data_IF_230452387619
#
_entry.id   IF_230452387619
#
_cell.length_a   1.000
_cell.length_b   1.000
_cell.length_c   1.000
_cell.angle_alpha   90.00
_cell.angle_beta   90.00
_cell.angle_gamma   90.00
#
_symmetry.space_group_name_H-M   'P 1'
#
loop_
_entity.id
_entity.type
_entity.pdbx_description
1 polymer ?
#
# COMPACT_ATOMS: atom_id res chain seq x y z
N UNK A 1 4.56 -3.60 24.27
CA UNK A 1 3.65 -4.59 22.79
C UNK A 1 3.90 -4.67 22.12
N UNK A 2 3.91 -5.60 21.21
CA UNK A 2 4.81 -5.88 20.03
C UNK A 2 3.62 -4.62 18.48
N UNK A 3 4.34 -4.34 17.99
CA UNK A 3 3.73 -3.37 16.70
C UNK A 3 3.25 -3.94 15.82
N UNK A 4 2.14 -3.85 15.40
CA UNK A 4 0.99 -4.33 14.48
C UNK A 4 1.22 -3.75 13.24
N UNK A 5 1.53 -4.77 12.10
CA UNK A 5 1.69 -4.14 10.54
C UNK A 5 0.65 -4.61 9.78
N UNK A 6 0.12 -4.20 9.30
CA UNK A 6 -0.98 -4.86 8.21
C UNK A 6 -0.48 -4.68 6.49
N UNK A 7 -0.18 -5.26 6.12
CA UNK A 7 0.04 -5.21 4.37
C UNK A 7 -1.10 -5.76 3.27
N UNK A 8 -1.52 -4.75 2.73
CA UNK A 8 -2.76 -5.11 1.71
C UNK A 8 -1.61 -5.37 0.98
N UNK A 9 -1.97 -6.35 0.49
CA UNK A 9 -1.41 -6.83 -1.41
C UNK A 9 -0.21 -8.00 -1.30
N UNK A 10 -0.12 -8.84 -0.03
CA UNK A 10 0.96 -9.72 -0.18
C UNK A 10 0.64 -11.07 -1.35
N UNK A 11 0.41 -10.86 -3.03
CA UNK A 11 0.41 -11.67 -3.87
C UNK A 11 2.03 -12.07 -4.74
N UNK A 12 1.55 -12.07 -5.64
CA UNK A 12 2.70 -12.76 -6.49
C UNK A 12 3.56 -10.85 -7.01
N UNK A 13 4.71 -11.21 -6.01
CA UNK A 13 5.61 -9.57 -5.64
C UNK A 13 6.24 -9.38 -4.33
N UNK A 14 6.59 -7.46 -4.69
CA UNK A 14 7.39 -7.66 -3.03
C UNK A 14 6.76 -8.14 -2.17
N UNK A 15 5.37 -8.15 -1.91
CA UNK A 15 4.56 -8.10 -0.81
C UNK A 15 5.20 -8.87 0.55
N UNK A 16 5.50 -10.09 -0.36
CA UNK A 16 5.94 -11.26 0.49
C UNK A 16 7.01 -10.88 1.59
N UNK A 17 8.37 -10.39 0.91
CA UNK A 17 9.32 -9.84 1.41
C UNK A 17 9.38 -8.45 2.23
N UNK A 18 8.13 -7.70 1.98
CA UNK A 18 8.13 -6.76 2.90
C UNK A 18 7.59 -7.02 4.14
N UNK A 19 6.81 -7.99 3.80
CA UNK A 19 5.73 -8.86 5.20
C UNK A 19 6.99 -9.53 5.71
N UNK A 20 7.69 -10.23 5.33
CA UNK A 20 9.13 -10.99 6.34
C UNK A 20 9.83 -10.35 6.66
N UNK A 21 10.11 -8.95 6.32
CA UNK A 21 11.06 -7.70 6.63
C UNK A 21 10.50 -7.56 7.80
N UNK A 22 9.09 -7.36 8.05
CA UNK A 22 8.33 -5.77 9.20
C UNK A 22 8.10 -7.36 10.47
N UNK A 23 8.07 -8.71 10.00
CA UNK A 23 7.92 -9.94 10.84
C UNK A 23 9.44 -10.25 11.18
N UNK A 24 10.72 -9.83 10.48
CA UNK A 24 11.71 -10.01 11.23
C UNK A 24 12.08 -8.84 12.30
N UNK A 25 11.62 -7.82 12.32
CA UNK A 25 11.81 -6.41 12.79
C UNK A 25 11.28 -6.39 14.32
N UNK A 26 10.35 -8.05 14.47
CA UNK A 26 9.03 -8.15 16.05
C UNK A 26 8.24 -7.23 15.77
N UNK A 27 7.86 -6.92 14.22
CA UNK A 27 5.89 -6.55 14.11
C UNK A 27 5.47 -8.00 14.23
N UNK A 28 4.05 -7.78 14.83
CA UNK A 28 2.84 -8.74 14.21
C UNK A 28 2.68 -8.44 12.78
N UNK A 29 2.01 -9.41 11.68
CA UNK A 29 2.06 -9.48 10.46
C UNK A 29 1.04 -10.09 10.27
N UNK A 30 -0.46 -9.13 9.68
CA UNK A 30 -1.31 -9.61 8.74
C UNK A 30 -0.83 -9.25 7.89
N UNK A 31 -1.40 -10.19 6.21
CA UNK A 31 -0.71 -10.29 5.48
C UNK A 31 -2.38 -10.84 4.69
N UNK A 32 -2.08 -9.98 3.28
CA UNK A 32 -3.44 -10.00 2.66
C UNK A 32 -3.82 -9.53 1.46
N UNK A 33 -4.10 -11.15 0.89
CA UNK A 33 -4.08 -11.48 -0.68
C UNK A 33 -5.35 -12.43 -1.19
N UNK A 34 -5.89 -12.01 -2.03
CA UNK A 34 -6.68 -12.90 -2.80
C UNK A 34 -6.60 -14.56 -3.03
N UNK A 35 -4.62 -14.99 -3.04
CA UNK A 35 -4.85 -16.57 -2.49
C UNK A 35 -4.48 -16.71 -0.83
N UNK A 36 -5.07 -17.55 -0.44
CA UNK A 36 -4.77 -18.36 0.54
C UNK A 36 -3.57 -18.85 1.25
N UNK A 37 -3.05 -18.47 1.99
CA UNK A 37 -1.69 -19.24 2.41
C UNK A 37 -1.96 -18.99 4.09
N UNK A 38 -0.99 -19.93 5.09
CA UNK A 38 -1.12 -20.44 6.04
C UNK A 38 0.21 -19.77 7.02
N UNK A 39 0.62 -19.22 8.25
CA UNK A 39 1.98 -19.73 8.69
C UNK A 39 1.91 -20.53 9.96
N UNK A 40 2.88 -20.69 10.42
CA UNK A 40 3.48 -21.53 11.36
C UNK A 40 3.30 -20.69 12.92
N UNK A 41 3.31 -19.50 12.85
CA UNK A 41 3.81 -18.96 13.83
C UNK A 41 2.41 -17.52 13.90
N UNK A 42 2.23 -17.42 15.51
CA UNK A 42 1.24 -16.71 15.87
C UNK A 42 0.92 -15.59 15.52
N UNK A 43 2.35 -14.64 15.69
CA UNK A 43 2.77 -13.26 15.01
C UNK A 43 2.75 -13.17 13.50
N UNK A 44 2.17 -14.36 12.83
CA UNK A 44 1.68 -13.93 11.44
C UNK A 44 0.12 -14.67 11.38
N UNK A 45 -0.57 -13.84 10.53
CA UNK A 45 -2.01 -14.05 10.02
C UNK A 45 -1.84 -13.81 8.44
N UNK A 46 -2.56 -14.50 7.60
CA UNK A 46 -2.76 -14.57 6.55
C UNK A 46 -4.50 -14.16 6.14
N UNK A 47 -4.60 -13.29 5.95
CA UNK A 47 -6.48 -12.99 5.38
C UNK A 47 -6.67 -12.83 3.86
N UNK A 48 -8.05 -13.21 3.70
CA UNK A 48 -8.15 -13.11 2.02
C UNK A 48 -9.20 -12.29 1.64
N UNK A 49 -9.08 -10.93 0.50
CA UNK A 49 -9.77 -9.99 0.01
C UNK A 49 -9.56 -9.64 -1.03
N UNK A 50 -10.65 -9.45 -1.60
CA UNK A 50 -10.68 -9.06 -3.46
C UNK A 50 -10.87 -7.03 -3.06
N UNK A 51 -9.62 -6.33 -3.35
CA UNK A 51 -9.68 -4.89 -3.32
C UNK A 51 -10.24 -4.10 -4.47
N UNK A 52 -11.38 -5.55 -5.15
CA UNK A 52 -12.04 -4.41 -6.47
C UNK A 52 -13.28 -4.03 -5.81
N UNK A 53 -13.80 -4.90 -4.19
CA UNK A 53 -14.23 -4.28 -3.49
C UNK A 53 -14.12 -3.67 -2.39
N UNK A 54 -14.53 -2.11 -2.37
CA UNK A 54 -13.88 -1.62 -1.13
C UNK A 54 -14.33 -1.59 0.09
N UNK A 55 -15.62 -2.63 0.15
CA UNK A 55 -16.82 -2.78 1.36
C UNK A 55 -15.38 -4.31 2.19
N UNK A 56 -14.41 -5.01 1.45
CA UNK A 56 -13.74 -5.77 1.85
C UNK A 56 -12.49 -5.36 3.23
N UNK A 57 -12.41 -4.10 2.80
CA UNK A 57 -11.24 -3.40 3.80
C UNK A 57 -11.49 -3.27 5.15
N UNK A 58 -13.02 -2.92 5.79
CA UNK A 58 -13.22 -2.95 7.54
C UNK A 58 -12.76 -3.88 8.02
N UNK A 59 -13.30 -5.61 7.58
CA UNK A 59 -13.18 -6.67 8.20
C UNK A 59 -11.86 -7.19 8.42
N UNK A 60 -10.98 -6.64 7.54
CA UNK A 60 -9.53 -6.98 7.83
C UNK A 60 -9.24 -6.81 9.04
N UNK A 61 -9.51 -5.04 9.83
CA UNK A 61 -8.83 -4.71 10.41
C UNK A 61 -9.96 -4.86 11.95
N UNK A 62 -10.99 -5.17 11.82
CA UNK A 62 -11.99 -6.39 12.70
C UNK A 62 -11.30 -7.71 13.42
N UNK A 63 -10.57 -8.02 11.98
CA UNK A 63 -9.83 -9.51 12.35
C UNK A 63 -8.53 -9.43 13.33
N UNK A 64 -7.76 -8.39 12.60
CA UNK A 64 -6.23 -7.89 13.12
C UNK A 64 -6.82 -7.46 14.98
N UNK A 65 -7.39 -6.84 14.95
CA UNK A 65 -7.99 -6.35 16.25
C UNK A 65 -8.27 -7.93 17.27
N UNK A 66 -9.34 -8.11 16.26
CA UNK A 66 -9.73 -9.21 17.31
C UNK A 66 -8.92 -10.37 17.71
N UNK A 67 -7.71 -10.64 17.12
CA UNK A 67 -6.61 -11.43 17.08
C UNK A 67 -5.64 -10.48 17.94
N UNK A 68 -5.18 -9.25 17.79
CA UNK A 68 -4.04 -9.33 18.70
C UNK A 68 -4.44 -7.99 19.91
N UNK A 69 -5.82 -7.98 19.93
CA UNK A 69 -6.20 -6.51 20.79
C UNK A 69 -5.83 -5.01 20.50
N UNK A 70 -5.45 -4.67 19.37
CA UNK A 70 -5.44 -3.87 18.86
C UNK A 70 -4.93 -3.60 17.44
N UNK A 71 -5.84 -1.49 16.83
CA UNK A 71 -5.43 -1.54 15.39
C UNK A 71 -4.02 -1.97 14.61
N UNK A 72 -3.64 -1.77 13.90
CA UNK A 72 -2.42 -1.95 12.95
C UNK A 72 -1.60 -0.23 13.35
N UNK A 73 -0.36 -0.66 13.60
CA UNK A 73 0.48 0.73 13.72
C UNK A 73 0.79 1.05 12.31
N UNK A 74 0.81 0.21 12.00
CA UNK A 74 1.24 0.12 10.40
C UNK A 74 0.33 -0.57 9.05
N UNK A 75 -0.08 0.27 7.70
CA UNK A 75 -0.62 -0.05 7.06
C UNK A 75 0.14 0.13 5.84
N UNK A 76 0.07 -1.03 5.53
CA UNK A 76 0.91 -0.55 4.01
C UNK A 76 0.37 -0.79 2.80
N UNK A 77 -0.17 0.08 1.92
CA UNK A 77 -1.16 -0.90 0.52
C UNK A 77 0.06 -1.15 -0.31
N UNK A 78 0.10 -2.07 -0.81
CA UNK A 78 0.87 -2.70 -2.06
C UNK A 78 0.14 -3.15 -3.44
N UNK A 79 -0.95 -3.54 -3.13
CA UNK A 79 -2.43 -4.24 -3.74
C UNK A 79 -2.33 -3.22 -5.60
N UNK A 80 -2.27 -3.23 -6.35
CA UNK A 80 -2.34 -2.75 -7.33
C UNK A 80 -3.19 -3.37 -8.61
N UNK A 81 -4.08 -2.67 -9.47
CA UNK A 81 -4.20 -3.16 -10.92
C UNK A 81 -4.27 -2.62 -11.98
N UNK A 82 -3.72 -3.42 -13.16
CA UNK A 82 -2.49 -2.96 -14.25
C UNK A 82 -3.59 -3.15 -15.69
N UNK A 83 -4.39 -2.69 -16.15
CA UNK A 83 -4.87 -2.76 -17.22
C UNK A 83 -4.82 -2.10 -18.40
N UNK A 84 -4.08 -3.16 -19.13
CA UNK A 84 -2.38 -2.63 -20.47
C UNK A 84 -3.56 -1.96 -21.45
N UNK A 85 -3.30 -0.62 -21.91
CA UNK A 85 -3.82 -0.16 -22.81
C UNK A 85 -3.03 0.33 -24.30
N UNK A 86 -2.58 -0.64 -24.62
CA UNK A 86 -1.67 -1.20 -26.15
C UNK A 86 -2.27 -0.36 -27.58
N UNK A 87 -3.16 -0.12 -27.86
CA UNK A 87 -3.75 0.32 -28.47
C UNK A 87 -4.03 2.09 -28.47
N UNK A 88 -5.33 2.33 -27.70
CA UNK A 88 -4.60 3.58 -27.26
C UNK A 88 -5.86 3.76 -25.10
N UNK A 89 -5.56 5.00 -25.08
CA UNK A 89 -6.08 5.39 -23.94
C UNK A 89 -7.31 5.17 -23.51
N UNK A 90 -8.25 4.87 -24.27
CA UNK A 90 -9.43 5.23 -24.56
C UNK A 90 -10.06 3.26 -24.59
N UNK A 91 -9.07 2.71 -24.94
CA UNK A 91 -9.52 1.49 -25.14
C UNK A 91 -10.51 0.10 -24.19
N UNK A 92 -10.20 0.67 -22.93
CA UNK A 92 -10.22 0.10 -21.97
C UNK A 92 -12.28 0.13 -21.63
N UNK A 93 -13.07 -0.80 -21.54
CA UNK A 93 -14.31 -0.54 -20.71
C UNK A 93 -14.63 0.02 -19.29
N UNK A 94 -15.53 1.13 -19.72
CA UNK A 94 -15.89 1.74 -18.28
C UNK A 94 -15.70 0.74 -17.02
N UNK A 95 -16.24 -0.09 -16.32
CA UNK A 95 -16.22 -1.80 -16.08
C UNK A 95 -14.78 -1.78 -15.33
N UNK A 96 -14.03 -1.81 -16.38
CA UNK A 96 -12.83 -2.12 -16.35
C UNK A 96 -12.19 -1.03 -15.62
N UNK A 97 -12.36 0.57 -16.01
CA UNK A 97 -12.06 1.68 -15.38
C UNK A 97 -11.98 1.50 -13.88
N UNK A 98 -13.70 1.48 -13.61
CA UNK A 98 -14.15 1.34 -12.26
C UNK A 98 -13.27 0.51 -11.27
N UNK A 99 -12.95 -0.76 -11.99
CA UNK A 99 -12.37 -1.63 -11.24
C UNK A 99 -10.99 -1.04 -10.90
N UNK A 100 -10.30 -0.64 -11.81
CA UNK A 100 -8.62 -0.67 -11.47
C UNK A 100 -8.72 0.69 -10.59
N UNK A 101 -9.83 1.98 -10.60
CA UNK A 101 -10.02 2.45 -9.28
C UNK A 101 -10.37 2.10 -8.26
N UNK A 102 -11.22 1.19 -7.81
CA UNK A 102 -11.59 0.49 -6.65
C UNK A 102 -10.06 -0.22 -6.03
N UNK A 103 -9.36 -1.10 -6.91
CA UNK A 103 -8.07 -1.41 -6.69
C UNK A 103 -7.10 -0.61 -6.10
N UNK A 104 -6.38 0.36 -7.29
CA UNK A 104 -5.82 1.06 -6.69
C UNK A 104 -6.11 2.39 -5.85
N UNK A 105 -6.83 3.09 -5.83
CA UNK A 105 -7.78 4.28 -5.10
C UNK A 105 -8.73 4.06 -3.70
N UNK A 106 -9.96 3.28 -4.42
CA UNK A 106 -10.73 3.39 -3.22
C UNK A 106 -10.66 2.60 -2.25
N UNK A 107 -9.91 1.65 -2.20
CA UNK A 107 -10.00 0.66 -1.40
C UNK A 107 -8.22 1.03 -0.43
N UNK A 108 -7.88 1.63 -1.52
CA UNK A 108 -6.18 2.50 -0.46
C UNK A 108 -7.01 3.54 0.41
N UNK A 109 -7.81 4.14 -0.38
CA UNK A 109 -8.16 5.60 0.90
C UNK A 109 -9.10 4.84 1.88
N UNK A 110 -9.79 4.12 1.57
CA UNK A 110 -10.90 3.62 2.85
C UNK A 110 -9.87 2.76 3.94
N UNK A 111 -8.72 1.79 3.72
CA UNK A 111 -7.68 1.69 4.31
C UNK A 111 -6.97 2.59 5.56
N UNK A 112 -6.60 4.16 4.45
CA UNK A 112 -5.90 4.76 5.37
C UNK A 112 -7.41 4.99 6.45
N UNK A 113 -8.37 5.66 5.67
CA UNK A 113 -9.26 6.18 6.48
C UNK A 113 -9.52 5.36 7.50
N UNK A 114 -9.84 4.03 7.74
CA UNK A 114 -10.12 2.87 8.50
C UNK A 114 -8.84 2.79 9.68
N UNK A 115 -7.58 3.02 9.09
CA UNK A 115 -6.79 3.10 10.18
C UNK A 115 -6.67 4.28 11.19
N UNK A 116 -6.16 5.59 10.08
CA UNK A 116 -6.36 6.88 11.03
C UNK A 116 -7.74 6.68 12.15
N UNK A 117 -8.77 6.50 11.74
CA UNK A 117 -10.24 6.40 12.59
C UNK A 117 -9.76 5.38 14.00
N UNK A 118 -9.08 4.51 13.74
CA UNK A 118 -8.78 3.25 14.74
C UNK A 118 -7.56 3.53 15.70
N UNK A 119 -6.41 4.15 14.71
CA UNK A 119 -5.04 4.50 15.23
C UNK A 119 -4.83 5.68 14.55
N UNK A 120 -5.27 7.05 15.81
CA UNK A 120 -4.61 8.21 14.83
C UNK A 120 -3.29 8.47 14.94
N UNK A 121 -2.38 7.53 15.82
CA UNK A 121 -0.99 7.39 15.13
C UNK A 121 -0.02 6.76 14.20
N UNK A 122 -1.08 6.01 13.27
CA UNK A 122 -0.74 5.02 12.63
C UNK A 122 0.11 5.73 10.90
N UNK A 123 1.02 4.50 10.92
CA UNK A 123 1.99 5.01 9.34
C UNK A 123 1.09 4.02 8.24
N UNK A 124 1.05 5.23 7.14
CA UNK A 124 -0.10 4.61 6.08
C UNK A 124 1.38 4.66 4.92
N UNK A 125 1.51 3.85 4.33
CA UNK A 125 2.95 3.45 3.61
C UNK A 125 1.97 3.15 1.96
N UNK A 126 1.90 3.96 0.93
CA UNK A 126 1.28 3.49 -0.20
C UNK A 126 2.46 2.89 -1.32
N UNK A 127 2.40 2.01 -1.76
CA UNK A 127 3.32 1.16 -2.95
C UNK A 127 3.13 2.07 -4.26
N UNK A 128 3.46 2.82 -4.34
CA UNK A 128 3.96 3.89 -5.67
C UNK A 128 4.65 3.51 -6.79
N UNK A 129 4.60 3.83 -7.88
CA UNK A 129 5.62 4.20 -9.34
C UNK A 129 5.81 5.43 -9.57
N UNK A 130 6.01 5.80 -10.93
CA UNK A 130 6.58 7.03 -11.54
C UNK A 130 5.28 7.59 -12.08
N UNK A 131 3.61 6.46 -12.25
CA UNK A 131 2.57 7.33 -12.40
C UNK A 131 2.01 8.26 -11.96
N UNK A 132 2.34 8.80 -10.94
CA UNK A 132 1.90 10.06 -10.04
C UNK A 132 2.25 11.45 -10.69
N UNK A 133 3.43 10.87 -11.62
CA UNK A 133 3.57 12.44 -12.38
C UNK A 133 3.78 11.85 -13.64
N UNK A 134 4.31 10.87 -14.10
CA UNK A 134 4.71 10.68 -15.70
C UNK A 134 3.68 10.06 -16.04
N UNK A 135 3.61 10.54 -17.39
CA UNK A 135 2.17 10.05 -18.44
C UNK A 135 2.92 8.55 -19.12
N UNK A 136 2.03 7.74 -18.99
CA UNK A 136 2.58 6.33 -20.02
C UNK A 136 1.24 5.87 -20.81
N UNK A 137 0.79 6.22 -21.67
CA UNK A 137 -0.54 6.18 -22.66
C UNK A 137 -0.80 4.40 -22.86
N UNK A 138 0.36 3.42 -22.60
CA UNK A 138 0.49 1.84 -22.58
C UNK A 138 -0.19 1.07 -21.33
N UNK A 139 -0.25 2.28 -20.02
CA UNK A 139 -1.05 1.98 -18.95
C UNK A 139 -2.44 2.72 -18.31
N UNK A 140 -2.91 3.69 -18.73
CA UNK A 140 -3.38 5.09 -18.44
C UNK A 140 -4.40 4.54 -17.14
N UNK A 141 -4.92 3.50 -16.62
CA UNK A 141 -5.38 3.00 -15.90
C UNK A 141 -5.07 2.73 -14.69
N UNK A 142 -3.82 2.54 -14.82
CA UNK A 142 -2.57 2.59 -13.71
C UNK A 142 -2.42 3.86 -13.55
N UNK A 143 -2.14 4.74 -14.10
CA UNK A 143 -1.69 5.98 -14.13
C UNK A 143 -2.54 7.03 -13.35
N UNK A 144 -3.49 6.59 -13.77
CA UNK A 144 -4.82 7.15 -13.10
C UNK A 144 -4.69 7.11 -11.60
N UNK A 145 -4.96 6.17 -10.90
CA UNK A 145 -5.51 5.01 -9.65
C UNK A 145 -3.70 5.71 -9.23
N UNK A 146 -2.74 5.82 -9.50
CA UNK A 146 -1.28 5.93 -8.67
C UNK A 146 -1.11 7.63 -8.99
N UNK A 147 -1.74 8.49 -9.58
CA UNK A 147 -2.26 9.75 -9.71
C UNK A 147 -3.33 10.48 -8.92
N UNK A 148 -4.42 9.97 -8.84
CA UNK A 148 -5.20 10.03 -7.65
C UNK A 148 -4.86 9.71 -6.29
N UNK A 149 -4.06 8.50 -6.37
CA UNK A 149 -3.62 7.97 -4.82
C UNK A 149 -2.61 8.83 -4.12
N UNK A 150 -1.48 9.50 -4.68
CA UNK A 150 -0.60 10.45 -4.68
C UNK A 150 -1.07 11.88 -4.44
N UNK A 151 -2.16 11.62 -4.90
CA UNK A 151 -2.51 13.33 -4.54
C UNK A 151 -3.58 13.54 -3.11
N UNK A 152 -4.54 12.67 -2.44
CA UNK A 152 -5.02 12.63 -1.48
C UNK A 152 -4.00 11.95 -0.50
N UNK A 153 -3.12 11.01 -0.58
CA UNK A 153 -1.82 10.69 0.21
C UNK A 153 -0.85 12.19 0.31
N UNK A 154 -0.57 12.96 -0.50
CA UNK A 154 -0.13 14.31 -0.34
C UNK A 154 -0.83 15.39 0.65
N UNK A 155 -1.97 15.39 0.27
CA UNK A 155 -3.02 15.93 1.14
C UNK A 155 -2.99 15.71 2.54
N UNK A 156 -3.43 14.60 3.07
CA UNK A 156 -3.14 13.79 4.24
C UNK A 156 -1.93 14.10 4.88
N UNK A 157 -0.92 13.96 4.06
CA UNK A 157 0.20 14.66 4.95
C UNK A 157 0.44 15.35 5.65
N UNK A 158 -0.17 16.69 4.38
CA UNK A 158 -0.42 18.06 4.76
C UNK A 158 -1.31 18.83 5.39
N UNK A 159 -1.95 17.53 6.10
CA UNK A 159 -3.36 17.74 6.88
C UNK A 159 -2.47 17.87 8.52
N UNK A 160 -2.87 19.22 9.23
CA UNK A 160 -2.24 19.12 10.93
C UNK A 160 -2.89 18.05 11.44
N UNK A 161 -4.39 18.26 11.52
CA UNK A 161 -5.76 17.71 11.97
C UNK A 161 -5.36 15.65 12.08
N UNK A 162 -4.68 15.37 11.11
CA UNK A 162 -4.33 14.39 10.53
C UNK A 162 -2.70 13.70 11.48
N UNK A 163 -2.45 14.75 12.16
CA UNK A 163 -1.15 14.42 13.44
C UNK A 163 -1.52 13.52 14.54
N UNK A 164 -1.04 12.84 14.78
CA UNK A 164 0.55 12.20 14.56
C UNK A 164 0.68 11.46 13.63
N UNK A 165 -0.51 10.74 12.38
CA UNK A 165 -0.76 9.64 11.64
C UNK A 165 0.42 10.48 10.44
N UNK A 166 1.10 9.46 9.93
CA UNK A 166 1.83 9.60 8.25
C UNK A 166 1.54 9.26 7.19
N UNK A 167 1.48 10.10 6.25
CA UNK A 167 1.33 9.22 4.94
C UNK A 167 2.15 9.32 4.43
N UNK A 168 2.47 8.45 3.61
CA UNK A 168 3.51 8.34 2.17
C UNK A 168 3.04 7.09 0.88
N UNK A 169 3.63 8.24 -0.26
CA UNK A 169 3.55 7.64 -1.38
C UNK A 169 4.99 6.70 -1.43
N UNK A 170 5.41 5.46 -1.87
CA UNK A 170 6.75 5.73 -2.15
C UNK A 170 7.10 4.95 -3.81
N UNK A 171 7.90 5.39 -4.07
CA UNK A 171 8.32 5.24 -5.94
C UNK A 171 9.99 5.00 -6.15
N UNK A 172 10.01 3.51 -6.53
CA UNK A 172 10.97 3.00 -6.66
C UNK A 172 11.20 3.47 -8.14
N UNK A 173 12.80 3.94 -8.62
CA UNK A 173 13.32 4.25 -9.65
C UNK A 173 14.22 3.30 -10.07
N UNK A 174 14.97 2.87 -10.84
CA UNK A 174 15.75 2.92 -11.70
C UNK A 174 17.34 3.39 -11.35
N UNK A 175 18.32 2.71 -11.13
CA UNK A 175 19.70 3.83 -10.73
C UNK A 175 20.00 5.03 -11.25
N UNK A 176 19.46 5.30 -12.70
CA UNK A 176 19.60 6.34 -13.48
C UNK A 176 18.30 7.01 -13.43
N UNK A 177 17.37 6.80 -12.59
CA UNK A 177 16.07 7.72 -11.99
C UNK A 177 14.99 7.50 -13.34
N UNK A 178 15.08 6.67 -14.26
CA UNK A 178 13.75 6.04 -14.73
C UNK A 178 12.83 5.06 -14.54
N UNK A 179 11.63 5.23 -14.80
CA UNK A 179 10.84 4.61 -14.32
C UNK A 179 11.25 2.97 -13.77
N UNK A 180 10.73 2.24 -12.22
CA UNK A 180 11.32 0.82 -12.39
C UNK A 180 9.26 0.23 -12.85
N UNK A 181 9.62 -0.49 -14.08
CA UNK A 181 8.14 -1.10 -14.53
C UNK A 181 8.64 -2.76 -13.92
N UNK A 182 10.14 -3.08 -13.90
CA UNK A 182 10.31 -4.20 -13.81
C UNK A 182 11.61 -4.33 -13.18
N UNK A 183 12.23 -5.58 -12.37
CA UNK A 183 12.93 -5.25 -11.47
C UNK A 183 12.98 -5.03 -9.99
N UNK A 184 11.75 -5.01 -9.22
CA UNK A 184 10.95 -4.09 -8.64
C UNK A 184 12.31 -4.91 -6.85
N UNK A 185 12.81 -4.43 -6.15
CA UNK A 185 13.47 -4.58 -5.41
C UNK A 185 12.91 -4.80 -3.75
N UNK A 186 12.10 -6.07 -3.58
CA UNK A 186 11.41 -6.40 -2.30
C UNK A 186 12.36 -5.63 -0.65
N UNK A 187 13.53 -6.40 -0.85
CA UNK A 187 14.26 -6.11 0.37
C UNK A 187 14.00 -4.50 0.31
N UNK A 188 14.77 -3.45 -0.55
CA UNK A 188 14.65 -2.20 -0.75
C UNK A 188 13.24 -1.75 -0.28
N UNK A 189 12.86 -2.23 -0.63
CA UNK A 189 11.28 -1.92 -0.30
C UNK A 189 10.63 -1.98 1.18
N UNK A 190 11.32 -3.36 2.02
CA UNK A 190 11.28 -3.25 3.20
C UNK A 190 12.03 -2.47 3.89
N UNK A 191 13.46 -2.37 3.38
CA UNK A 191 14.08 -1.52 4.39
C UNK A 191 13.88 -0.29 4.42
N UNK A 192 13.16 0.48 3.12
CA UNK A 192 12.49 1.92 3.17
C UNK A 192 11.46 1.85 3.95
N UNK A 193 10.08 1.04 3.78
CA UNK A 193 9.05 0.83 4.53
C UNK A 193 9.11 0.70 6.38
N UNK A 194 10.16 -0.30 6.76
CA UNK A 194 10.32 -0.05 8.27
C UNK A 194 11.92 1.47 8.58
N UNK A 195 12.09 1.93 7.53
CA UNK A 195 12.47 3.00 7.96
C UNK A 195 11.50 4.31 8.35
N UNK A 196 10.66 4.56 7.34
CA UNK A 196 9.46 5.02 7.71
C UNK A 196 8.32 4.83 8.79
N UNK A 197 8.10 3.79 9.24
CA UNK A 197 7.18 2.87 10.49
C UNK A 197 7.67 3.70 11.47
N UNK A 198 9.15 3.65 11.65
CA UNK A 198 9.76 4.31 12.83
C UNK A 198 10.08 5.65 13.06
N UNK A 199 9.94 6.39 11.92
CA UNK A 199 9.69 7.93 12.36
C UNK A 199 8.98 8.74 12.66
N UNK A 200 9.29 9.57 13.72
CA UNK A 200 8.57 10.25 14.59
C UNK A 200 7.51 10.88 13.99
N UNK A 201 7.95 11.60 12.92
CA UNK A 201 7.57 12.75 12.39
C UNK A 201 7.14 12.67 10.67
N UNK A 202 6.65 13.12 10.30
CA UNK A 202 6.40 13.39 8.68
C UNK A 202 6.98 14.23 8.29
N UNK A 203 8.09 13.06 7.12
CA UNK A 203 8.35 13.36 6.27
C UNK A 203 8.26 14.02 4.93
N UNK A 204 8.57 14.04 4.32
CA UNK A 204 8.22 14.26 2.52
C UNK A 204 6.81 13.00 2.48
N UNK A 205 6.07 13.79 1.96
CA UNK A 205 4.79 12.30 1.41
C UNK A 205 4.95 11.56 0.33
N UNK A 206 5.71 12.21 -0.72
CA UNK A 206 5.99 11.27 -1.79
C UNK A 206 7.94 11.19 -1.39
N UNK A 207 8.01 9.78 -2.04
CA UNK A 207 9.34 9.37 -1.49
C UNK A 207 9.94 8.57 -2.41
N UNK A 208 10.95 9.17 -3.53
CA UNK A 208 11.82 8.43 -4.86
C UNK A 208 13.25 8.21 -4.20
N UNK A 209 12.71 6.82 -4.38
CA UNK A 209 14.20 5.64 -4.00
C UNK A 209 14.59 5.19 -4.65
N UNK A 210 15.70 4.41 -5.17
CA UNK A 210 16.73 3.95 -6.30
C UNK A 210 16.73 2.87 -5.72
N UNK A 211 17.15 1.60 -6.20
CA UNK A 211 17.63 0.20 -5.93
C UNK A 211 17.39 -0.48 -7.21
#
# INVERSE_FOLDING_TARGET
MSRIALILGCGKGIGTTIADGFHSAGYRVASVSRTPRSYASDDRVHLTADFADPSSIEPLFEEVEKRWGNAPDVVIYNAYAGTPTRTNPLEVAPDAFVNNININTTSAYSAAFIAHKRNNNVKYIYTGNALNNYIDPNITLLGVGKSASAHWIQAAAKAEGLRPAQFYYCDQRRPDGSPCYTGLRGDAHGELYLKLAESREQGEPVIVFRA
#
